data_IF_366367092515
#
_entry.id   IF_366367092515
#
_cell.length_a   1.000
_cell.length_b   1.000
_cell.length_c   1.000
_cell.angle_alpha   90.00
_cell.angle_beta   90.00
_cell.angle_gamma   90.00
#
_symmetry.space_group_name_H-M   'P 1'
#
loop_
_entity.id
_entity.type
_entity.pdbx_description
1 polymer ?
#
# COMPACT_ATOMS: atom_id res chain seq x y z
N UNK A 1 -73.64 -11.73 -18.76
CA UNK A 1 -73.13 -12.22 -20.08
C UNK A 1 -71.85 -11.62 -19.65
N UNK A 2 -71.32 -12.14 -18.66
CA UNK A 2 -69.51 -11.56 -17.99
C UNK A 2 -68.67 -12.25 -18.91
N UNK A 3 -67.77 -11.52 -19.49
CA UNK A 3 -66.42 -11.29 -20.46
C UNK A 3 -65.40 -11.39 -19.52
N UNK A 4 -65.23 -12.68 -18.81
CA UNK A 4 -63.67 -12.86 -18.49
C UNK A 4 -62.68 -12.54 -19.16
N UNK A 5 -61.48 -11.34 -18.79
CA UNK A 5 -60.82 -11.26 -19.36
C UNK A 5 -59.26 -12.22 -19.11
N UNK A 6 -58.85 -12.61 -20.03
CA UNK A 6 -57.69 -13.70 -19.31
C UNK A 6 -56.81 -13.09 -18.83
N UNK A 7 -55.93 -13.13 -17.68
CA UNK A 7 -55.01 -12.96 -16.82
C UNK A 7 -53.93 -13.39 -17.56
N UNK A 8 -53.02 -12.51 -18.58
CA UNK A 8 -51.99 -12.50 -19.11
C UNK A 8 -50.93 -13.03 -17.78
N UNK A 9 -50.56 -14.19 -17.34
CA UNK A 9 -49.30 -15.05 -16.30
C UNK A 9 -48.13 -14.33 -16.92
N UNK A 10 -47.63 -13.37 -15.98
CA UNK A 10 -46.20 -13.02 -16.57
C UNK A 10 -45.52 -14.18 -16.75
N UNK A 11 -44.14 -13.78 -17.98
CA UNK A 11 -43.42 -15.07 -17.76
C UNK A 11 -42.62 -15.33 -16.44
N UNK A 12 -42.57 -16.62 -16.07
CA UNK A 12 -41.58 -16.81 -14.74
C UNK A 12 -40.31 -16.58 -15.06
N UNK A 13 -39.94 -15.92 -14.35
CA UNK A 13 -38.06 -15.21 -14.37
C UNK A 13 -37.55 -16.18 -13.53
N UNK A 14 -36.76 -17.60 -14.80
CA UNK A 14 -37.17 -18.65 -14.16
C UNK A 14 -35.45 -19.05 -13.38
N UNK A 15 -36.41 -19.98 -12.78
CA UNK A 15 -35.27 -20.51 -11.35
C UNK A 15 -33.95 -20.25 -11.71
N UNK A 16 -33.28 -20.30 -13.04
CA UNK A 16 -32.27 -20.46 -13.25
C UNK A 16 -31.54 -18.59 -13.39
N UNK A 17 -32.34 -17.83 -13.63
CA UNK A 17 -31.93 -16.55 -13.46
C UNK A 17 -31.57 -16.27 -12.12
N UNK A 18 -32.55 -15.82 -11.06
CA UNK A 18 -32.43 -16.04 -9.64
C UNK A 18 -31.32 -17.03 -8.62
N UNK A 19 -31.06 -17.95 -9.24
CA UNK A 19 -29.88 -18.65 -8.63
C UNK A 19 -28.47 -17.77 -9.18
N UNK A 20 -28.39 -17.64 -10.40
CA UNK A 20 -27.23 -16.49 -11.02
C UNK A 20 -27.17 -15.58 -10.17
N UNK A 21 -27.80 -14.47 -9.80
CA UNK A 21 -27.87 -13.34 -9.46
C UNK A 21 -27.37 -13.70 -7.38
N UNK A 22 -27.70 -14.66 -7.09
CA UNK A 22 -27.38 -15.28 -5.63
C UNK A 22 -26.16 -15.39 -5.46
N UNK A 23 -25.76 -16.33 -6.44
CA UNK A 23 -24.11 -16.77 -6.35
C UNK A 23 -23.14 -15.23 -6.92
N UNK A 24 -23.47 -14.81 -8.14
CA UNK A 24 -22.99 -13.36 -8.11
C UNK A 24 -23.22 -12.45 -6.77
N UNK A 25 -24.24 -12.05 -5.68
CA UNK A 25 -24.44 -11.23 -5.21
C UNK A 25 -23.00 -12.22 -3.72
N UNK A 26 -23.41 -13.31 -3.28
CA UNK A 26 -22.01 -14.11 -2.64
C UNK A 26 -20.63 -13.78 -2.80
N UNK A 27 -20.63 -13.74 -4.59
CA UNK A 27 -18.80 -13.57 -4.91
C UNK A 27 -18.42 -12.05 -4.61
N UNK A 28 -19.37 -10.92 -4.78
CA UNK A 28 -19.31 -9.79 -4.43
C UNK A 28 -18.95 -9.58 -2.96
N UNK A 29 -20.04 -10.31 -1.94
CA UNK A 29 -19.81 -10.20 -0.85
C UNK A 29 -18.20 -10.71 -0.15
N UNK A 30 -17.95 -11.78 -0.72
CA UNK A 30 -16.61 -12.42 -0.64
C UNK A 30 -15.34 -11.54 -1.01
N UNK A 31 -15.23 -10.91 -2.01
CA UNK A 31 -14.48 -10.13 -2.55
C UNK A 31 -14.24 -8.98 -1.06
N UNK A 32 -15.70 -8.39 -0.99
CA UNK A 32 -15.36 -7.31 0.44
C UNK A 32 -14.67 -7.79 1.15
N UNK A 33 -15.22 -8.97 1.96
CA UNK A 33 -14.32 -9.78 3.10
C UNK A 33 -13.42 -9.69 3.24
N UNK A 34 -12.89 -10.67 2.28
CA UNK A 34 -11.47 -10.83 1.69
C UNK A 34 -10.60 -9.68 1.66
N UNK A 35 -11.26 -8.40 1.07
CA UNK A 35 -10.32 -7.18 1.33
C UNK A 35 -10.60 -6.53 2.78
N UNK A 36 -11.29 -6.52 3.86
CA UNK A 36 -11.42 -6.04 4.12
C UNK A 36 -11.00 -6.91 5.93
N UNK A 37 -10.49 -8.29 5.57
CA UNK A 37 -9.68 -9.16 6.22
C UNK A 37 -8.53 -9.00 5.75
N UNK A 38 -7.90 -9.04 4.37
CA UNK A 38 -6.40 -8.35 3.99
C UNK A 38 -5.96 -7.47 4.54
N UNK A 39 -6.89 -6.22 4.59
CA UNK A 39 -6.30 -5.13 5.20
C UNK A 39 -5.95 -5.16 6.54
N UNK A 40 -6.49 -6.37 7.82
CA UNK A 40 -6.53 -6.17 9.17
C UNK A 40 -5.17 -7.10 9.13
N UNK A 41 -5.07 -8.62 8.54
CA UNK A 41 -4.36 -9.53 8.61
C UNK A 41 -3.20 -9.37 8.38
N UNK A 42 -2.82 -8.36 7.21
CA UNK A 42 -1.45 -8.60 6.19
C UNK A 42 -0.01 -8.17 7.41
N UNK A 43 -0.31 -6.50 7.69
CA UNK A 43 0.37 -6.09 8.76
C UNK A 43 0.53 -6.65 9.72
N UNK A 44 -0.30 -7.59 10.40
CA UNK A 44 -0.11 -9.02 11.31
C UNK A 44 0.51 -10.09 11.11
N UNK A 45 0.57 -10.62 9.81
CA UNK A 45 1.47 -11.92 9.66
C UNK A 45 2.49 -11.85 10.02
N UNK A 46 2.95 -12.89 10.79
CA UNK A 46 4.50 -13.16 11.12
C UNK A 46 4.20 -14.88 10.84
N UNK A 47 5.45 -15.82 10.72
CA UNK A 47 5.64 -16.94 10.95
C UNK A 47 6.71 -16.98 11.66
N UNK A 48 7.02 -17.47 12.67
CA UNK A 48 8.18 -17.93 13.47
C UNK A 48 8.91 -19.03 13.13
N UNK A 49 8.83 -19.58 11.78
CA UNK A 49 9.03 -20.91 11.72
C UNK A 49 9.96 -20.90 10.05
N UNK A 50 9.84 -20.07 9.45
CA UNK A 50 10.77 -19.25 8.02
C UNK A 50 11.86 -18.39 8.82
N UNK A 51 13.18 -18.85 8.15
CA UNK A 51 14.41 -18.19 8.38
C UNK A 51 13.91 -16.23 8.59
N UNK A 52 12.87 -15.86 7.22
CA UNK A 52 13.03 -14.60 7.45
C UNK A 52 11.41 -14.75 7.83
N UNK A 53 10.80 -14.07 9.16
CA UNK A 53 10.07 -14.19 10.00
C UNK A 53 8.76 -12.78 10.02
N UNK A 54 9.50 -12.32 9.07
CA UNK A 54 8.63 -10.75 9.36
C UNK A 54 7.99 -10.47 7.81
N UNK A 55 8.98 -10.31 6.28
CA UNK A 55 8.83 -10.17 4.96
C UNK A 55 8.54 -11.53 4.71
N UNK A 56 9.02 -12.36 4.32
CA UNK A 56 8.99 -13.27 3.30
C UNK A 56 7.13 -13.30 3.79
N UNK A 57 6.62 -14.18 5.67
CA UNK A 57 5.58 -14.53 5.47
C UNK A 57 4.03 -13.36 4.42
N UNK A 58 4.48 -11.78 4.95
CA UNK A 58 3.56 -11.54 4.53
C UNK A 58 3.18 -11.08 2.99
N UNK A 59 4.51 -11.06 1.90
CA UNK A 59 5.21 -11.40 0.96
C UNK A 59 4.00 -12.37 0.47
N UNK A 60 3.97 -13.96 1.33
CA UNK A 60 3.28 -14.99 0.86
C UNK A 60 1.74 -15.13 0.64
N UNK A 61 1.59 -14.09 2.14
CA UNK A 61 0.26 -13.63 3.03
C UNK A 61 -0.71 -13.04 1.61
N UNK A 62 0.66 -11.80 0.97
CA UNK A 62 -0.31 -10.71 -0.15
C UNK A 62 -0.29 -11.73 -1.64
N UNK A 63 0.39 -12.24 -1.76
CA UNK A 63 0.10 -13.26 -3.18
C UNK A 63 -0.93 -14.22 -2.88
N UNK A 64 -1.14 -14.48 -1.85
CA UNK A 64 -2.45 -15.22 -1.83
C UNK A 64 -3.71 -14.72 -1.92
N UNK A 65 -3.66 -13.10 -1.00
CA UNK A 65 -4.82 -12.66 -1.36
C UNK A 65 -5.11 -11.81 -2.93
N UNK A 66 -4.02 -11.41 -3.43
CA UNK A 66 -3.98 -11.20 -4.69
C UNK A 66 -4.77 -12.43 -5.43
N UNK A 67 -4.03 -13.73 -5.40
CA UNK A 67 -4.85 -15.06 -6.15
C UNK A 67 -6.18 -15.05 -5.86
N UNK A 68 -6.96 -15.59 -4.60
CA UNK A 68 -8.09 -15.24 -4.22
C UNK A 68 -8.95 -14.34 -4.53
N UNK A 69 -8.75 -12.79 -4.68
CA UNK A 69 -9.22 -11.79 -5.08
C UNK A 69 -8.83 -11.45 -6.44
N UNK A 70 -8.30 -12.16 -7.06
CA UNK A 70 -8.23 -12.42 -8.75
C UNK A 70 -9.12 -13.56 -9.13
N UNK A 71 -9.01 -14.78 -8.46
CA UNK A 71 -10.07 -15.72 -8.73
C UNK A 71 -11.89 -15.13 -8.56
N UNK A 72 -12.01 -14.51 -7.40
CA UNK A 72 -13.33 -14.47 -7.09
C UNK A 72 -13.20 -13.20 -8.08
N UNK A 73 -12.86 -12.51 -8.78
CA UNK A 73 -13.32 -11.02 -9.76
C UNK A 73 -13.37 -12.52 -11.43
N UNK A 74 -12.55 -13.01 -11.87
CA UNK A 74 -12.81 -13.59 -12.54
C UNK A 74 -13.98 -14.18 -13.00
N UNK A 75 -14.25 -15.56 -11.36
CA UNK A 75 -15.59 -15.89 -11.21
C UNK A 75 -16.73 -15.19 -11.52
N UNK A 76 -16.67 -14.28 -10.70
CA UNK A 76 -17.89 -12.97 -10.82
C UNK A 76 -17.88 -12.45 -12.18
N UNK A 77 -16.79 -12.34 -13.00
CA UNK A 77 -16.97 -11.98 -14.79
C UNK A 77 -17.59 -12.88 -15.52
N UNK A 78 -17.30 -14.48 -15.23
CA UNK A 78 -17.88 -15.32 -15.56
C UNK A 78 -19.48 -16.06 -15.46
N UNK A 79 -19.88 -15.83 -14.30
CA UNK A 79 -20.96 -16.09 -13.78
C UNK A 79 -22.18 -15.09 -14.65
N UNK A 80 -21.42 -13.15 -14.50
CA UNK A 80 -22.60 -12.07 -14.80
C UNK A 80 -22.08 -11.97 -16.11
N UNK A 81 -21.41 -12.32 -17.01
CA UNK A 81 -21.27 -12.58 -18.36
C UNK A 81 -20.70 -11.11 -18.95
N UNK A 82 -20.76 -10.10 -17.75
CA UNK A 82 -19.88 -8.96 -17.86
C UNK A 82 -18.78 -8.48 -17.27
N UNK A 83 -18.19 -7.66 -17.88
CA UNK A 83 -16.56 -6.81 -17.17
C UNK A 83 -17.10 -5.69 -16.83
N UNK A 84 -16.97 -5.20 -15.93
CA UNK A 84 -17.37 -3.81 -15.20
C UNK A 84 -16.17 -3.57 -14.51
N UNK A 85 -15.36 -2.14 -15.22
CA UNK A 85 -13.71 -2.23 -15.14
C UNK A 85 -14.41 -0.63 -14.28
N UNK A 86 -13.30 -0.26 -13.11
CA UNK A 86 -13.51 0.75 -12.29
C UNK A 86 -11.88 1.82 -12.83
N UNK A 87 -12.07 2.77 -13.51
CA UNK A 87 -10.80 3.64 -14.42
C UNK A 87 -10.81 4.09 -12.86
N UNK A 88 -9.20 4.42 -12.57
CA UNK A 88 -8.86 5.22 -11.76
C UNK A 88 -7.60 6.27 -12.70
N UNK A 89 -7.63 7.21 -12.01
CA UNK A 89 -6.28 8.02 -12.24
C UNK A 89 -5.09 8.07 -12.24
N UNK A 90 -4.62 6.61 -11.89
CA UNK A 90 -3.22 6.09 -11.54
C UNK A 90 -3.43 4.50 -12.18
N UNK A 91 -4.05 4.16 -13.20
CA UNK A 91 -4.35 2.64 -14.17
C UNK A 91 -2.90 2.85 -14.92
N UNK A 92 -3.13 4.06 -15.33
CA UNK A 92 -1.68 4.14 -16.63
C UNK A 92 -0.83 4.54 -16.26
N UNK A 93 -0.61 5.86 -15.05
CA UNK A 93 0.81 5.95 -14.67
C UNK A 93 1.23 4.35 -13.57
N UNK A 94 0.49 3.99 -13.03
CA UNK A 94 0.75 2.66 -12.12
C UNK A 94 1.62 1.49 -13.36
N UNK A 95 0.82 1.18 -14.15
CA UNK A 95 0.80 0.28 -15.39
C UNK A 95 2.24 0.41 -15.60
N UNK A 96 2.79 2.09 -16.44
CA UNK A 96 3.87 2.56 -16.93
C UNK A 96 5.04 2.32 -15.88
N UNK A 97 5.06 2.02 -14.50
CA UNK A 97 6.26 2.16 -14.05
C UNK A 97 6.09 0.36 -13.53
N UNK A 98 4.95 -0.11 -13.51
CA UNK A 98 5.45 -1.40 -13.57
C UNK A 98 5.83 -1.88 -15.02
N UNK A 99 5.73 -1.77 -16.22
CA UNK A 99 6.35 -1.55 -17.47
C UNK A 99 7.96 -1.31 -17.24
N UNK A 100 7.93 -0.18 -16.57
CA UNK A 100 9.62 0.29 -16.41
C UNK A 100 10.10 -0.48 -15.63
N UNK A 101 10.09 -1.28 -14.96
CA UNK A 101 9.83 -2.19 -13.81
C UNK A 101 10.78 -3.40 -14.89
N UNK A 102 9.65 -3.86 -15.34
CA UNK A 102 9.73 -5.23 -16.50
C UNK A 102 11.33 -4.79 -17.62
N UNK A 103 10.83 -3.93 -18.21
CA UNK A 103 12.16 -3.52 -19.07
C UNK A 103 13.33 -3.37 -18.46
N UNK A 104 13.33 -2.67 -17.09
CA UNK A 104 14.91 -3.00 -16.39
C UNK A 104 14.96 -4.41 -15.93
N UNK A 105 14.18 -5.19 -15.86
CA UNK A 105 14.64 -6.72 -15.11
C UNK A 105 15.21 -7.09 -16.31
N UNK A 106 14.38 -7.25 -17.64
CA UNK A 106 15.40 -8.07 -19.15
C UNK A 106 16.90 -7.66 -19.34
N UNK A 107 16.84 -6.03 -19.35
CA UNK A 107 18.17 -5.82 -19.63
C UNK A 107 19.28 -5.56 -18.05
N UNK A 108 18.98 -5.72 -16.72
CA UNK A 108 19.41 -6.37 -15.64
C UNK A 108 20.54 -7.07 -15.55
N UNK A 109 21.69 -6.32 -14.39
CA UNK A 109 22.99 -7.48 -14.30
C UNK A 109 22.42 -8.98 -13.88
N UNK A 110 21.38 -8.72 -12.84
CA UNK A 110 20.89 -10.72 -12.44
C UNK A 110 19.37 -9.87 -12.58
N UNK A 111 18.92 -10.89 -13.75
CA UNK A 111 17.59 -11.18 -13.96
C UNK A 111 17.32 -11.81 -12.72
N UNK A 112 17.45 -12.56 -12.23
CA UNK A 112 16.82 -13.57 -11.24
C UNK A 112 16.74 -12.95 -10.07
N UNK A 113 17.58 -11.90 -9.39
CA UNK A 113 17.16 -11.39 -8.48
C UNK A 113 16.99 -9.90 -9.06
N UNK A 114 16.29 -9.23 -10.03
CA UNK A 114 15.52 -8.43 -11.02
C UNK A 114 14.08 -8.96 -10.89
N UNK A 115 13.48 -10.00 -11.38
CA UNK A 115 12.52 -11.04 -11.11
C UNK A 115 11.85 -10.67 -10.23
N UNK A 116 12.78 -11.56 -8.65
CA UNK A 116 11.93 -12.43 -7.64
C UNK A 116 12.56 -11.43 -6.21
N UNK A 117 13.69 -10.38 -6.34
CA UNK A 117 14.07 -9.84 -5.44
C UNK A 117 15.46 -10.55 -4.52
N UNK A 118 16.02 -9.84 -3.66
CA UNK A 118 17.09 -10.46 -3.26
C UNK A 118 16.19 -11.28 -1.90
N UNK A 119 17.27 -12.37 -1.46
CA UNK A 119 16.63 -12.79 0.10
C UNK A 119 16.04 -11.67 1.28
N UNK A 120 15.28 -11.29 2.09
CA UNK A 120 14.99 -11.11 2.84
C UNK A 120 14.54 -9.13 2.45
N UNK A 121 14.54 -9.20 1.65
CA UNK A 121 14.17 -8.02 0.62
C UNK A 121 12.66 -7.87 -0.73
N UNK A 122 12.79 -9.13 -1.21
CA UNK A 122 11.81 -9.77 -2.31
C UNK A 122 11.80 -8.54 -2.87
N UNK A 123 11.88 -7.36 -3.29
CA UNK A 123 11.18 -5.97 -3.87
C UNK A 123 11.91 -5.99 -5.33
N UNK A 124 11.78 -7.50 -5.91
CA UNK A 124 11.86 -7.70 -7.67
C UNK A 124 10.28 -7.68 -8.36
N UNK A 125 10.31 -7.42 -9.81
CA UNK A 125 9.66 -7.21 -10.43
C UNK A 125 8.33 -8.24 -10.12
N UNK A 126 8.11 -9.16 -9.47
CA UNK A 126 6.63 -9.68 -9.32
C UNK A 126 6.14 -9.10 -7.85
N UNK A 127 7.27 -8.54 -7.26
CA UNK A 127 6.63 -7.97 -5.93
C UNK A 127 5.90 -6.62 -6.72
N UNK A 128 6.11 -5.75 -7.38
CA UNK A 128 6.01 -4.93 -8.08
C UNK A 128 4.83 -5.04 -8.90
N UNK A 129 4.81 -6.07 -9.34
CA UNK A 129 3.11 -6.77 -10.17
C UNK A 129 1.92 -6.65 -9.06
N UNK A 130 2.64 -7.49 -7.87
CA UNK A 130 1.67 -7.80 -6.74
C UNK A 130 0.99 -6.55 -5.88
N UNK A 131 2.08 -5.46 -5.53
CA UNK A 131 1.29 -3.98 -5.51
C UNK A 131 0.19 -3.41 -6.64
N UNK A 132 0.85 -3.67 -7.45
CA UNK A 132 -0.10 -3.19 -8.62
C UNK A 132 -1.87 -4.08 -8.50
N UNK A 133 -1.67 -5.36 -8.62
CA UNK A 133 -2.97 -6.30 -8.82
C UNK A 133 -3.59 -5.65 -7.76
N UNK A 134 -2.93 -5.58 -6.21
CA UNK A 134 -3.57 -5.51 -5.08
C UNK A 134 -4.46 -4.16 -4.78
N UNK A 135 -3.42 -3.20 -5.53
CA UNK A 135 -4.11 -1.94 -5.66
C UNK A 135 -5.26 -2.22 -6.26
N UNK A 136 -5.42 -2.54 -7.74
CA UNK A 136 -6.36 -2.77 -8.70
C UNK A 136 -7.54 -3.31 -8.33
N UNK A 137 -7.28 -4.48 -8.12
CA UNK A 137 -8.48 -5.81 -7.52
C UNK A 137 -9.25 -4.99 -5.87
N UNK A 138 -8.43 -4.22 -4.96
CA UNK A 138 -9.03 -4.11 -4.00
C UNK A 138 -10.00 -2.31 -4.67
N UNK A 139 -9.72 -1.96 -5.63
CA UNK A 139 -10.42 -0.48 -6.35
C UNK A 139 -12.02 -1.13 -6.71
N UNK A 140 -11.50 -3.18 -7.13
CA UNK A 140 -12.63 -3.66 -7.84
C UNK A 140 -13.65 -4.41 -7.05
N UNK A 141 -12.86 -4.32 -5.50
CA UNK A 141 -13.85 -5.27 -4.11
C UNK A 141 -14.99 -3.83 -4.05
N UNK A 142 -14.28 -2.40 -3.73
CA UNK A 142 -14.97 -1.50 -3.19
C UNK A 142 -16.44 -0.53 -4.15
N UNK A 143 -17.61 -1.51 -3.88
CA UNK A 143 -18.96 -0.91 -5.06
C UNK A 143 -19.46 -0.05 -4.16
N UNK A 144 -19.32 0.34 -3.02
CA UNK A 144 -19.94 1.53 -2.47
C UNK A 144 -19.67 2.41 -1.46
N UNK A 145 -19.53 3.68 -0.99
CA UNK A 145 -19.16 4.67 -0.42
C UNK A 145 -18.92 3.97 0.99
N UNK A 146 -19.93 2.86 1.96
CA UNK A 146 -19.78 2.38 3.25
C UNK A 146 -18.75 1.48 2.83
N UNK A 147 -18.18 0.60 1.58
CA UNK A 147 -17.54 -0.39 1.85
C UNK A 147 -15.77 0.39 1.56
N UNK A 148 -15.64 1.62 1.25
CA UNK A 148 -14.71 2.22 1.49
C UNK A 148 -14.21 2.55 2.88
N UNK A 149 -15.57 2.94 3.56
CA UNK A 149 -15.29 3.69 5.26
C UNK A 149 -14.98 2.24 5.97
N UNK A 150 -15.39 0.93 5.63
CA UNK A 150 -15.35 -0.09 5.90
C UNK A 150 -13.62 -0.54 5.82
N UNK A 151 -13.04 -0.79 5.10
CA UNK A 151 -12.05 -0.67 4.59
C UNK A 151 -11.15 0.09 5.19
N UNK A 152 -11.49 1.18 5.35
CA UNK A 152 -10.46 2.25 6.31
C UNK A 152 -10.29 1.91 7.89
N UNK A 153 -11.51 1.64 8.38
CA UNK A 153 -12.27 1.33 9.44
C UNK A 153 -11.45 -0.26 10.14
N UNK A 154 -11.49 -1.46 9.05
CA UNK A 154 -10.61 -2.45 8.98
C UNK A 154 -8.83 -1.90 8.96
N UNK A 155 -8.45 -0.84 8.03
CA UNK A 155 -6.82 -0.91 8.59
C UNK A 155 -6.45 0.06 9.55
N UNK A 156 -7.36 0.79 10.10
CA UNK A 156 -7.20 1.34 11.87
C UNK A 156 -7.33 0.44 12.40
N UNK A 157 -8.19 -0.84 12.30
CA UNK A 157 -8.09 -1.85 13.37
C UNK A 157 -7.26 -2.92 13.17
N UNK A 158 -6.26 -3.28 12.11
CA UNK A 158 -5.28 -3.96 11.75
C UNK A 158 -3.71 -2.60 12.72
N UNK A 159 -3.75 -1.30 12.50
CA UNK A 159 -2.82 -1.04 12.69
C UNK A 159 -3.17 -0.19 14.51
N UNK A 160 -4.22 -0.72 15.10
CA UNK A 160 -4.17 -0.86 16.11
C UNK A 160 -3.68 -1.93 16.98
N UNK A 161 -4.11 -3.04 16.33
CA UNK A 161 -3.52 -4.16 16.87
C UNK A 161 -2.00 -4.40 16.67
N UNK A 162 -1.38 -3.81 15.32
CA UNK A 162 0.04 -3.63 15.50
C UNK A 162 0.77 -2.91 16.82
N UNK A 163 -0.03 -1.83 16.67
CA UNK A 163 0.60 -0.84 17.60
C UNK A 163 0.74 -1.25 18.84
N UNK A 164 -0.37 -1.61 19.52
CA UNK A 164 -0.68 -2.66 20.94
C UNK A 164 0.42 -3.59 20.89
N UNK A 165 0.80 -4.41 19.99
CA UNK A 165 1.66 -5.54 20.13
C UNK A 165 2.97 -4.90 20.18
N UNK A 166 3.55 -3.95 19.28
CA UNK A 166 4.81 -2.87 19.22
C UNK A 166 4.80 -2.34 20.20
N UNK A 167 3.69 -1.48 21.07
CA UNK A 167 4.27 -1.23 22.93
C UNK A 167 4.56 -2.12 23.57
N UNK A 168 4.06 -3.21 23.58
CA UNK A 168 4.12 -4.27 25.03
C UNK A 168 5.24 -4.76 24.63
N UNK A 169 5.75 -5.30 23.18
CA UNK A 169 6.91 -5.95 22.71
C UNK A 169 7.96 -5.22 23.50
N UNK A 170 7.80 -3.44 23.36
CA UNK A 170 9.18 -2.48 23.98
C UNK A 170 8.68 -2.34 25.09
N UNK A 171 7.89 -2.50 25.91
CA UNK A 171 7.94 -2.13 27.43
C UNK A 171 8.26 -3.64 27.98
N UNK A 172 8.30 -4.90 27.44
CA UNK A 172 8.85 -6.07 28.04
C UNK A 172 10.54 -5.84 27.63
N UNK A 173 10.67 -5.73 26.45
CA UNK A 173 12.48 -5.54 26.24
C UNK A 173 12.76 -4.36 27.45
N UNK A 174 12.45 -3.42 27.47
CA UNK A 174 12.98 -2.17 28.44
C UNK A 174 12.37 -2.99 29.84
N UNK A 175 12.05 -3.67 30.21
CA UNK A 175 11.54 -4.21 31.61
C UNK A 175 12.49 -5.31 31.48
N UNK A 176 13.24 -5.88 30.40
CA UNK A 176 14.28 -6.74 30.43
C UNK A 176 16.34 -6.18 30.71
N UNK A 177 15.45 -4.80 30.71
CA UNK A 177 16.88 -3.67 30.94
C UNK A 177 17.69 -3.85 29.18
N UNK A 178 17.49 -4.01 28.28
CA UNK A 178 17.76 -4.13 26.70
C UNK A 178 17.80 -2.70 26.74
N UNK A 179 18.93 -1.80 26.24
CA UNK A 179 19.54 -0.43 26.08
C UNK A 179 19.02 0.30 24.61
N UNK A 180 18.19 0.94 24.91
CA UNK A 180 17.43 2.09 23.95
C UNK A 180 16.17 0.87 22.96
N UNK A 181 15.56 0.34 23.86
CA UNK A 181 14.70 -0.84 23.20
C UNK A 181 13.55 0.43 22.48
N UNK A 182 13.23 -0.44 20.59
CA UNK A 182 12.55 0.32 19.93
C UNK A 182 11.42 -0.39 19.26
N UNK A 183 9.82 0.21 19.12
CA UNK A 183 9.28 -0.41 19.25
C UNK A 183 8.89 -0.64 17.42
N UNK A 184 8.60 -1.99 17.17
CA UNK A 184 8.68 -2.81 15.79
C UNK A 184 7.62 -3.30 15.39
N UNK A 185 6.95 -3.95 16.56
CA UNK A 185 5.80 -4.73 16.61
C UNK A 185 5.70 -5.78 15.72
N UNK A 186 4.64 -6.49 15.10
CA UNK A 186 4.95 -7.61 13.59
C UNK A 186 5.59 -7.03 12.37
N UNK A 187 6.24 -5.70 12.20
CA UNK A 187 6.52 -5.18 11.10
C UNK A 187 8.05 -5.60 11.33
N UNK A 188 8.79 -6.19 11.84
CA UNK A 188 10.18 -6.65 11.91
C UNK A 188 11.11 -5.39 12.36
N UNK A 189 10.71 -3.67 12.02
CA UNK A 189 12.05 -3.04 11.70
C UNK A 189 11.13 -1.96 12.18
N UNK A 190 11.72 -1.03 13.27
CA UNK A 190 10.98 0.17 13.94
C UNK A 190 11.19 1.53 12.79
N UNK A 191 11.41 1.72 11.98
CA UNK A 191 11.38 2.31 10.76
C UNK A 191 10.34 2.36 9.79
N UNK A 192 10.19 0.97 9.26
CA UNK A 192 8.89 0.19 8.82
C UNK A 192 7.38 0.32 9.83
N UNK A 193 7.84 0.23 10.75
CA UNK A 193 6.65 0.58 12.11
C UNK A 193 6.47 1.77 11.69
N UNK A 194 7.49 3.18 11.78
CA UNK A 194 7.11 4.23 11.69
C UNK A 194 6.08 4.64 10.36
N UNK A 195 7.12 4.53 9.37
CA UNK A 195 6.54 4.38 7.87
C UNK A 195 4.99 4.39 7.70
N UNK A 196 4.93 2.65 8.84
CA UNK A 196 3.80 2.51 8.49
C UNK A 196 2.28 3.13 9.51
N UNK A 197 2.44 3.56 10.36
CA UNK A 197 1.75 4.67 11.41
C UNK A 197 1.21 5.67 10.62
N UNK A 198 2.40 6.82 10.38
CA UNK A 198 2.61 8.05 10.04
C UNK A 198 1.27 8.28 8.63
N UNK A 199 1.37 6.92 7.83
CA UNK A 199 0.27 6.50 7.00
C UNK A 199 -1.13 7.13 7.21
N UNK A 200 -1.15 6.61 8.73
CA UNK A 200 -2.34 6.17 9.37
C UNK A 200 -3.23 7.17 10.62
N UNK A 201 -2.38 7.47 10.83
CA UNK A 201 -2.55 8.61 11.99
C UNK A 201 -3.72 9.81 11.24
N UNK A 202 -3.12 9.74 10.43
CA UNK A 202 -4.44 11.24 9.67
C UNK A 202 -6.09 11.06 9.77
N UNK A 203 -5.49 9.71 9.42
CA UNK A 203 -6.82 8.83 9.24
C UNK A 203 -7.41 8.44 9.99
N UNK A 204 -7.18 7.87 11.17
CA UNK A 204 -7.03 7.87 12.61
C UNK A 204 -7.85 9.11 13.47
N UNK A 205 -7.46 10.62 13.27
CA UNK A 205 -8.05 11.46 13.37
C UNK A 205 -9.16 12.16 13.01
N UNK A 206 -9.07 12.17 11.43
CA UNK A 206 -10.48 12.10 10.86
C UNK A 206 -11.45 11.24 11.23
N UNK A 207 -11.20 9.95 11.71
CA UNK A 207 -12.36 8.62 12.50
C UNK A 207 -12.75 9.98 13.42
N UNK A 208 -11.82 10.32 14.35
CA UNK A 208 -12.62 10.97 15.68
C UNK A 208 -13.18 12.12 15.59
N UNK A 209 -12.64 12.97 14.52
CA UNK A 209 -13.25 14.09 14.53
C UNK A 209 -14.80 13.93 13.32
N UNK A 210 -15.36 12.76 13.07
CA UNK A 210 -16.60 12.04 12.56
C UNK A 210 -17.12 11.17 13.85
N UNK A 211 -16.55 10.85 14.62
CA UNK A 211 -17.33 10.32 15.84
C UNK A 211 -19.13 11.16 16.22
N UNK A 212 -20.00 10.55 16.25
CA UNK A 212 -20.89 11.29 16.76
C UNK A 212 -21.50 10.91 17.93
N UNK A 213 -20.90 9.96 18.25
CA UNK A 213 -21.35 9.20 19.85
C UNK A 213 -20.10 9.16 20.97
N UNK A 214 -20.23 9.33 21.73
CA UNK A 214 -19.45 9.16 22.95
C UNK A 214 -18.39 8.04 22.65
N UNK A 215 -18.93 7.13 23.27
CA UNK A 215 -18.77 5.66 22.70
C UNK A 215 -17.56 6.16 21.59
N UNK A 216 -17.78 6.24 20.58
CA UNK A 216 -17.12 6.04 18.95
C UNK A 216 -16.26 6.89 19.32
N UNK A 217 -16.76 8.26 19.84
CA UNK A 217 -15.01 9.66 20.28
C UNK A 217 -13.88 9.02 21.15
N UNK A 218 -14.49 8.42 22.24
CA UNK A 218 -13.70 7.82 23.08
C UNK A 218 -12.64 6.01 22.37
N UNK A 219 -13.17 5.65 21.77
CA UNK A 219 -12.91 4.46 21.03
C UNK A 219 -11.33 5.28 20.08
N UNK A 220 -11.87 5.93 19.07
CA UNK A 220 -11.12 6.51 17.84
C UNK A 220 -10.28 7.35 18.37
N UNK A 221 -10.22 8.23 19.79
CA UNK A 221 -9.42 8.33 20.82
C UNK A 221 -8.50 7.98 20.87
N UNK A 222 -8.79 6.82 21.77
CA UNK A 222 -7.90 5.96 22.17
C UNK A 222 -6.83 4.96 21.07
N UNK A 223 -7.71 4.61 19.89
CA UNK A 223 -6.74 4.24 18.82
C UNK A 223 -5.20 5.43 18.27
N UNK A 224 -6.15 6.45 18.18
CA UNK A 224 -5.13 7.46 17.70
C UNK A 224 -3.84 7.84 18.80
N UNK A 225 -4.05 7.96 20.03
CA UNK A 225 -3.49 7.84 21.13
C UNK A 225 -2.13 6.53 20.78
N UNK A 226 -2.90 5.20 20.75
CA UNK A 226 -1.80 3.97 20.71
C UNK A 226 -1.12 4.41 19.52
N UNK A 227 -1.30 4.65 18.19
CA UNK A 227 -1.13 4.40 17.08
C UNK A 227 0.45 5.81 17.14
N UNK A 228 -0.24 6.67 17.53
CA UNK A 228 1.03 8.01 17.88
C UNK A 228 1.86 7.46 18.98
N UNK A 229 1.34 6.74 19.87
CA UNK A 229 2.65 6.18 20.94
C UNK A 229 3.64 5.05 20.34
N UNK A 230 2.86 4.49 19.58
CA UNK A 230 3.79 3.09 18.87
C UNK A 230 4.51 3.78 17.97
N UNK A 231 4.27 5.35 17.37
CA UNK A 231 4.94 5.60 16.42
C UNK A 231 6.25 6.29 17.54
N UNK A 232 5.91 7.26 18.11
CA UNK A 232 7.05 7.86 18.83
C UNK A 232 8.00 6.80 19.69
N UNK A 233 7.10 5.39 20.41
CA UNK A 233 8.19 4.47 20.44
C UNK A 233 9.45 3.85 19.44
N UNK A 234 8.93 3.96 18.06
CA UNK A 234 9.65 3.50 17.63
C UNK A 234 10.83 4.19 17.37
N UNK A 235 11.17 5.90 17.79
CA UNK A 235 11.98 6.27 17.52
C UNK A 235 13.14 6.65 15.97
N UNK A 236 11.53 6.52 15.00
CA UNK A 236 12.28 6.55 13.29
C UNK A 236 11.74 8.59 13.13
N UNK A 237 13.28 8.60 13.07
CA UNK A 237 13.57 9.77 12.50
C UNK A 237 12.65 10.37 11.12
N UNK A 238 12.50 9.75 10.23
CA UNK A 238 11.87 9.64 9.06
C UNK A 238 10.37 9.65 9.15
N UNK A 239 9.83 9.03 10.28
CA UNK A 239 8.36 8.90 10.53
C UNK A 239 8.33 9.89 11.46
N UNK A 240 8.77 10.92 11.90
CA UNK A 240 8.59 12.16 12.71
C UNK A 240 8.84 13.14 11.47
N UNK A 241 9.31 13.48 10.79
CA UNK A 241 9.29 14.47 9.30
C UNK A 241 8.08 13.64 8.87
N UNK A 242 7.51 12.51 8.14
CA UNK A 242 6.26 12.26 8.11
C UNK A 242 4.73 12.64 8.52
N UNK A 243 5.28 12.96 10.18
CA UNK A 243 4.16 13.77 10.68
C UNK A 243 3.92 15.09 11.15
N UNK A 244 5.12 15.75 10.46
CA UNK A 244 5.36 17.10 9.91
C UNK A 244 4.35 17.57 9.17
N UNK A 245 4.67 16.99 7.85
CA UNK A 245 4.32 17.21 6.80
C UNK A 245 2.53 16.52 6.62
N UNK A 246 2.61 15.48 7.81
CA UNK A 246 0.66 15.20 7.81
C UNK A 246 0.02 15.91 8.55
N UNK A 247 0.76 16.79 9.49
CA UNK A 247 -0.03 18.29 10.26
C UNK A 247 0.20 19.31 9.46
N UNK A 248 1.24 19.52 8.53
CA UNK A 248 0.93 20.82 7.58
C UNK A 248 0.11 20.85 6.64
N UNK A 249 -0.15 19.22 6.35
CA UNK A 249 -1.01 19.06 5.10
C UNK A 249 -2.61 19.29 5.69
N UNK A 250 -2.79 18.65 6.95
CA UNK A 250 -4.51 19.05 7.94
C UNK A 250 -4.23 20.72 8.13
N UNK A 251 -3.26 21.46 8.44
CA UNK A 251 -3.38 22.40 8.98
C UNK A 251 -3.77 23.92 7.40
N UNK A 252 -3.58 23.24 6.72
CA UNK A 252 -3.72 23.74 5.18
C UNK A 252 -5.05 23.51 4.61
N UNK A 253 -5.10 22.31 5.19
CA UNK A 253 -6.75 21.99 4.61
C UNK A 253 -7.74 22.27 5.94
N UNK A 254 -6.96 23.32 6.43
CA UNK A 254 -8.45 23.54 8.01
C UNK A 254 -8.90 22.49 8.93
N UNK A 255 -8.30 21.16 8.75
CA UNK A 255 -9.07 19.97 9.11
C UNK A 255 -8.65 20.38 11.00
N UNK A 256 -7.75 21.47 11.77
CA UNK A 256 -7.71 21.40 12.70
C UNK A 256 -8.74 22.68 13.22
N UNK A 257 -8.91 22.34 14.39
CA UNK A 257 -10.34 23.19 14.73
C UNK A 257 -9.06 24.40 15.56
N UNK A 258 -8.64 25.54 14.91
CA UNK A 258 -7.91 26.85 15.09
C UNK A 258 -8.78 28.41 15.21
N UNK A 259 -8.50 29.24 16.44
CA UNK A 259 -9.28 30.55 16.11
C UNK A 259 -8.49 31.40 14.89
N UNK A 260 -9.57 31.78 13.83
CA UNK A 260 -9.78 32.27 12.96
C UNK A 260 -8.21 33.61 13.18
N UNK A 261 -7.85 34.19 14.22
CA UNK A 261 -7.08 34.93 14.82
C UNK A 261 -5.53 34.84 14.54
N UNK A 262 -5.04 33.37 14.50
CA UNK A 262 -4.48 32.68 14.58
C UNK A 262 -3.50 32.56 13.23
N UNK A 263 -2.27 33.30 12.60
CA UNK A 263 -1.52 33.16 11.39
C UNK A 263 -1.20 31.41 11.38
N UNK A 264 -1.80 30.35 10.78
CA UNK A 264 -1.78 29.02 10.57
C UNK A 264 -0.33 29.09 9.75
N UNK A 265 0.44 30.14 9.08
CA UNK A 265 1.43 29.99 8.44
C UNK A 265 2.91 30.18 9.65
N UNK A 266 2.43 31.34 10.32
CA UNK A 266 3.74 31.43 11.73
C UNK A 266 3.26 29.73 12.12
N UNK A 267 2.33 29.32 12.48
CA UNK A 267 2.16 28.02 13.36
C UNK A 267 2.72 26.68 13.06
N UNK A 268 2.70 26.77 11.41
CA UNK A 268 3.26 25.60 10.79
C UNK A 268 4.84 26.35 10.61
N UNK A 269 5.35 27.61 10.53
CA UNK A 269 7.00 27.57 10.90
C UNK A 269 7.61 27.37 12.29
N UNK A 270 6.77 27.73 13.34
CA UNK A 270 6.66 27.25 14.56
C UNK A 270 6.98 25.80 14.75
N UNK A 271 5.61 25.19 14.65
CA UNK A 271 5.37 23.27 14.31
C UNK A 271 6.79 23.01 13.96
N UNK A 272 6.87 23.35 12.88
CA UNK A 272 8.25 23.06 12.18
C UNK A 272 9.74 23.00 12.27
N UNK A 273 9.93 24.59 13.35
CA UNK A 273 10.90 24.42 13.88
C UNK A 273 10.98 23.78 15.38
N UNK A 274 10.03 23.82 16.13
CA UNK A 274 9.64 23.03 17.23
C UNK A 274 10.27 21.65 16.78
N UNK A 275 9.51 20.86 15.76
CA UNK A 275 10.09 19.54 15.52
C UNK A 275 11.41 19.33 14.77
N UNK A 276 11.93 20.50 14.36
CA UNK A 276 13.09 20.90 14.13
C UNK A 276 14.16 20.53 15.56
N UNK A 277 13.75 21.46 16.33
CA UNK A 277 14.32 21.58 17.32
C UNK A 277 14.21 19.84 18.51
N UNK A 278 13.00 19.25 18.28
CA UNK A 278 12.84 18.11 18.94
C UNK A 278 13.63 16.80 18.18
N UNK A 279 13.84 17.00 16.85
CA UNK A 279 14.32 15.77 16.22
C UNK A 279 16.42 16.02 16.73
N UNK A 280 16.38 17.36 16.19
CA UNK A 280 18.12 17.56 16.20
C UNK A 280 18.69 16.96 16.81
N UNK A 281 18.49 17.21 18.01
CA UNK A 281 19.52 16.32 19.29
C UNK A 281 20.14 15.24 19.15
N UNK A 282 18.17 14.27 19.02
CA UNK A 282 18.56 12.50 18.43
C UNK A 282 18.92 12.45 17.10
N UNK A 283 19.12 12.76 16.12
CA UNK A 283 19.43 13.27 15.09
C UNK A 283 21.30 13.55 14.78
N UNK A 284 21.65 14.70 15.74
CA UNK A 284 23.11 14.82 15.98
C UNK A 284 23.62 14.10 17.07
N UNK A 285 22.81 13.07 18.03
CA UNK A 285 23.10 12.38 18.63
C UNK A 285 23.48 10.68 18.00
N UNK A 286 23.01 10.16 17.05
CA UNK A 286 23.34 9.38 16.36
C UNK A 286 23.90 9.58 14.97
N UNK A 287 24.71 10.79 15.00
CA UNK A 287 25.45 11.45 13.83
C UNK A 287 26.10 10.39 12.94
N UNK A 288 26.53 9.56 12.72
CA UNK A 288 26.50 8.49 11.88
C UNK A 288 25.16 7.98 10.64
N UNK A 289 24.23 8.46 10.74
CA UNK A 289 23.05 7.78 9.91
C UNK A 289 23.00 8.63 8.81
N UNK A 290 23.05 10.02 9.29
CA UNK A 290 22.66 10.94 8.27
C UNK A 290 23.83 11.14 7.63
N UNK A 291 25.27 11.59 8.06
CA UNK A 291 26.39 10.93 7.13
C UNK A 291 26.45 10.17 6.04
N UNK A 292 26.20 9.02 6.74
CA UNK A 292 26.06 7.80 6.07
C UNK A 292 25.30 8.05 4.88
N UNK A 293 23.53 8.43 5.00
CA UNK A 293 22.94 8.90 3.70
C UNK A 293 23.52 9.46 3.11
N UNK A 294 24.04 10.47 3.33
CA UNK A 294 24.54 11.29 2.19
C UNK A 294 25.90 10.80 1.62
N UNK A 295 26.87 10.51 2.08
CA UNK A 295 27.44 9.65 0.89
C UNK A 295 26.74 8.34 0.34
N UNK A 296 25.87 7.38 0.69
CA UNK A 296 24.97 6.65 -0.32
C UNK A 296 24.59 7.79 -1.17
N UNK A 297 23.92 8.77 -1.24
CA UNK A 297 23.75 9.34 -2.38
C UNK A 297 24.50 10.32 -2.91
N UNK A 298 25.48 10.40 -2.34
CA UNK A 298 26.63 11.03 -3.49
C UNK A 298 26.93 9.79 -4.45
N UNK A 299 27.36 8.55 -3.75
CA UNK A 299 27.76 6.92 -4.81
C UNK A 299 27.11 6.93 -5.49
N UNK A 300 25.58 6.82 -4.71
CA UNK A 300 24.07 6.37 -5.94
C UNK A 300 23.87 7.32 -7.01
N UNK A 301 24.22 9.16 -6.80
CA UNK A 301 24.47 9.32 -8.09
C UNK A 301 25.55 9.18 -9.49
N UNK A 302 26.44 8.44 -9.34
CA UNK A 302 27.41 8.02 -9.66
C UNK A 302 27.30 7.05 -10.36
N UNK A 303 26.34 6.37 -9.97
CA UNK A 303 25.82 4.87 -9.75
C UNK A 303 24.47 5.02 -11.29
N UNK A 304 23.96 5.63 -10.95
CA UNK A 304 22.79 6.49 -11.99
C UNK A 304 23.34 6.62 -12.81
N UNK A 305 24.45 7.46 -13.08
CA UNK A 305 24.89 8.09 -14.38
C UNK A 305 26.10 6.86 -15.15
N UNK A 306 26.11 6.26 -14.39
CA UNK A 306 26.53 4.70 -15.45
C UNK A 306 25.85 4.05 -16.50
N UNK A 307 24.37 4.27 -15.54
CA UNK A 307 23.07 3.47 -16.79
C UNK A 307 21.61 4.37 -16.42
N UNK A 308 21.58 5.32 -16.66
CA UNK A 308 20.68 6.29 -16.60
C UNK A 308 19.32 6.02 -17.20
N UNK A 309 19.11 5.55 -18.34
CA UNK A 309 18.01 4.53 -19.21
C UNK A 309 17.09 3.95 -17.95
N UNK A 310 17.54 2.85 -18.11
CA UNK A 310 17.45 1.46 -17.68
C UNK A 310 17.60 1.17 -16.14
N UNK A 311 18.07 1.63 -15.82
CA UNK A 311 19.47 1.41 -14.60
C UNK A 311 19.81 0.09 -14.18
N UNK A 312 19.53 -0.67 -13.23
CA UNK A 312 20.43 -2.11 -13.39
C UNK A 312 19.62 -3.24 -12.80
N UNK A 313 18.30 -3.29 -12.76
CA UNK A 313 17.20 -3.67 -12.30
C UNK A 313 16.79 -3.95 -10.78
N UNK A 314 15.18 -3.97 -11.16
CA UNK A 314 14.88 -3.60 -9.44
C UNK A 314 15.33 -4.60 -8.42
N UNK A 315 15.70 -4.33 -7.06
CA UNK A 315 16.45 -5.00 -6.15
C UNK A 315 17.89 -5.50 -6.20
N UNK A 316 18.68 -4.92 -7.40
CA UNK A 316 19.74 -5.47 -7.93
C UNK A 316 20.78 -4.45 -7.17
N UNK A 317 20.42 -2.85 -6.45
CA UNK A 317 21.05 -2.22 -6.23
C UNK A 317 22.25 -2.88 -4.90
N UNK A 318 22.17 -3.41 -4.11
CA UNK A 318 23.11 -4.20 -3.51
C UNK A 318 24.35 -4.88 -4.07
N UNK A 319 23.83 -5.82 -5.50
CA UNK A 319 24.76 -6.23 -5.93
C UNK A 319 25.49 -5.25 -6.72
N UNK A 320 25.44 -3.86 -7.15
CA UNK A 320 26.14 -3.04 -8.11
C UNK A 320 26.46 -2.12 -7.02
N UNK A 321 26.18 -1.33 -6.17
CA UNK A 321 26.88 -0.28 -5.21
C UNK A 321 28.23 -0.89 -4.41
N UNK A 322 28.49 -1.56 -4.16
CA UNK A 322 30.15 -1.66 -3.66
C UNK A 322 31.42 -1.19 -4.82
N UNK A 323 30.56 -1.41 -6.27
CA UNK A 323 31.09 -1.10 -7.25
C UNK A 323 31.53 0.59 -7.53
N UNK A 324 30.63 1.53 -6.79
CA UNK A 324 30.94 2.89 -6.81
C UNK A 324 30.91 3.39 -5.38
N UNK A 325 31.11 2.65 -4.31
CA UNK A 325 31.43 3.22 -2.76
C UNK A 325 33.05 3.96 -2.79
N UNK A 326 32.75 4.73 -2.35
CA UNK A 326 34.17 5.96 -2.17
C UNK A 326 34.18 6.45 -0.96
N UNK A 327 33.69 5.79 0.32
CA UNK A 327 33.88 5.78 2.02
C UNK A 327 34.58 4.78 2.22
N UNK A 328 36.02 4.90 2.80
CA UNK A 328 36.70 3.89 3.74
C UNK A 328 35.80 3.41 4.86
N UNK A 329 34.64 2.61 4.92
CA UNK A 329 33.99 1.82 5.45
C UNK A 329 34.49 0.75 5.99
N UNK A 330 34.73 0.82 7.45
CA UNK A 330 35.35 -0.47 8.08
C UNK A 330 34.92 -1.53 8.03
N UNK A 331 35.59 -2.70 7.74
CA UNK A 331 35.60 -4.23 7.66
C UNK A 331 34.77 -4.79 8.41
N UNK A 332 33.46 -5.05 8.26
CA UNK A 332 32.31 -5.54 9.19
C UNK A 332 30.94 -5.10 9.02
N UNK A 333 30.91 -3.83 8.60
CA UNK A 333 29.97 -3.18 8.38
C UNK A 333 28.76 -4.09 7.54
N UNK A 334 27.02 -4.07 7.76
CA UNK A 334 26.25 -4.85 6.48
C UNK A 334 26.42 -4.39 5.18
N UNK A 335 26.27 -4.60 4.39
CA UNK A 335 26.11 -4.90 2.92
C UNK A 335 24.99 -3.65 2.73
N UNK A 336 25.77 -2.90 2.30
CA UNK A 336 24.38 -1.44 1.59
C UNK A 336 23.45 -1.80 0.50
N UNK A 337 22.40 -2.38 0.36
CA UNK A 337 21.57 -3.10 -0.50
C UNK A 337 20.79 -2.03 -1.28
N UNK A 338 20.15 -0.95 -0.20
CA UNK A 338 19.47 0.07 -0.57
C UNK A 338 19.63 1.73 -0.35
N UNK A 339 19.71 2.50 -1.49
CA UNK A 339 20.08 3.84 -1.78
C UNK A 339 19.45 4.71 -0.74
N UNK A 340 18.60 3.94 0.36
CA UNK A 340 17.96 4.53 1.58
C UNK A 340 17.29 6.14 1.25
N UNK A 341 16.81 6.62 -0.29
CA UNK A 341 16.05 7.28 -0.78
C UNK A 341 15.13 6.76 -2.03
N UNK A 342 13.87 6.85 -1.73
CA UNK A 342 13.39 5.93 -2.81
C UNK A 342 13.54 7.00 -4.44
N UNK A 343 13.33 7.61 -4.53
CA UNK A 343 13.71 8.74 -5.52
C UNK A 343 15.30 7.50 -5.89
N UNK A 344 16.20 7.58 -5.62
CA UNK A 344 17.28 7.42 -5.91
C UNK A 344 17.68 5.85 -6.41
N UNK A 345 17.05 5.05 -5.42
CA UNK A 345 16.37 3.95 -5.65
C UNK A 345 16.33 3.16 -7.21
N UNK A 346 15.03 3.90 -6.56
CA UNK A 346 14.01 4.11 -8.18
C UNK A 346 14.66 4.52 -9.80
N UNK A 347 15.87 5.75 -9.48
CA UNK A 347 16.77 6.00 -10.25
C UNK A 347 17.85 5.05 -10.53
N UNK A 348 18.06 4.26 -9.50
CA UNK A 348 19.74 3.38 -10.09
C UNK A 348 19.16 1.89 -9.82
N UNK A 349 17.78 1.69 -9.84
CA UNK A 349 17.38 0.38 -10.63
C UNK A 349 16.48 0.34 -11.21
N UNK A 350 16.08 1.32 -11.81
CA UNK A 350 14.82 1.40 -13.36
C UNK A 350 15.35 2.59 -14.33
N UNK A 351 15.91 3.29 -14.25
CA UNK A 351 16.72 4.39 -14.39
C UNK A 351 15.73 5.60 -14.65
N UNK A 352 16.42 6.49 -15.31
CA UNK A 352 15.40 7.95 -15.30
C UNK A 352 14.51 7.77 -15.64
N UNK A 353 13.77 6.44 -16.94
CA UNK A 353 12.36 6.13 -17.45
C UNK A 353 11.38 5.62 -16.39
N UNK A 354 12.15 4.73 -15.55
CA UNK A 354 11.42 4.33 -14.12
C UNK A 354 11.13 5.57 -13.17
N UNK A 355 11.87 6.53 -13.26
CA UNK A 355 11.71 7.40 -12.17
C UNK A 355 10.65 8.90 -13.17
N UNK A 356 10.96 8.71 -13.98
CA UNK A 356 10.30 9.54 -14.33
C UNK A 356 8.09 8.72 -14.91
N UNK A 357 8.28 7.76 -15.02
CA UNK A 357 6.85 7.09 -14.94
C UNK A 357 6.66 7.03 -12.80
N UNK A 358 7.32 7.14 -12.43
CA UNK A 358 7.02 7.30 -10.62
C UNK A 358 7.15 8.51 -10.19
N UNK A 359 6.99 9.16 -10.63
CA UNK A 359 6.99 10.78 -10.71
C UNK A 359 5.29 11.28 -11.53
N UNK A 360 5.44 10.36 -12.19
CA UNK A 360 4.35 10.65 -13.15
C UNK A 360 3.10 10.10 -12.45
N UNK A 361 3.21 8.84 -11.79
CA UNK A 361 2.72 8.23 -10.59
C UNK A 361 2.33 9.20 -9.15
N UNK A 362 3.00 9.69 -8.92
CA UNK A 362 2.81 10.58 -7.71
C UNK A 362 2.35 11.96 -8.06
N UNK A 363 2.53 12.81 -9.08
CA UNK A 363 1.20 13.52 -9.79
C UNK A 363 0.02 12.67 -9.94
N UNK A 364 -0.39 11.61 -10.56
CA UNK A 364 -1.43 10.59 -10.31
C UNK A 364 -2.41 10.91 -9.46
N UNK A 365 -1.58 10.73 -8.39
CA UNK A 365 -1.89 10.99 -6.77
C UNK A 365 -2.48 12.38 -6.37
N UNK A 366 -1.74 13.14 -6.63
CA UNK A 366 -2.27 14.56 -6.52
C UNK A 366 -3.37 15.22 -7.08
N UNK A 367 -3.40 14.85 -8.49
CA UNK A 367 -4.80 14.92 -8.94
C UNK A 367 -5.67 14.53 -8.79
N UNK A 368 -5.70 12.74 -8.62
CA UNK A 368 -6.85 12.50 -8.40
C UNK A 368 -7.27 13.06 -6.80
N UNK A 369 -6.73 13.16 -5.84
CA UNK A 369 -6.96 13.94 -4.10
C UNK A 369 -7.68 15.47 -4.66
N UNK A 370 -7.03 16.40 -5.65
CA UNK A 370 -7.25 17.70 -5.69
C UNK A 370 -8.52 17.62 -6.45
N UNK A 371 -9.18 16.46 -7.51
CA UNK A 371 -10.38 16.80 -8.12
C UNK A 371 -11.18 16.29 -6.81
N UNK A 372 -10.97 15.48 -5.96
CA UNK A 372 -11.57 14.83 -4.66
C UNK A 372 -11.50 15.56 -3.44
N UNK A 373 -11.27 16.56 -3.48
CA UNK A 373 -10.63 17.09 -2.11
C UNK A 373 -11.55 17.75 -1.01
N UNK A 374 -12.68 17.86 -1.64
CA UNK A 374 -14.21 18.17 -1.21
C UNK A 374 -14.95 17.09 -0.35
N UNK A 375 -14.14 15.64 -0.43
CA UNK A 375 -14.56 14.28 -0.22
C UNK A 375 -14.53 14.44 1.24
N UNK A 376 -15.64 13.76 2.03
CA UNK A 376 -15.02 13.86 3.60
C UNK A 376 -13.58 12.93 3.93
N UNK A 377 -13.13 13.75 4.67
CA UNK A 377 -12.05 12.70 5.22
C UNK A 377 -10.70 12.64 3.80
N UNK A 378 -11.18 13.48 2.63
CA UNK A 378 -10.16 13.44 1.71
C UNK A 378 -8.88 14.59 1.87
N UNK A 379 -8.88 15.35 2.89
CA UNK A 379 -7.43 15.97 3.59
C UNK A 379 -6.52 15.08 4.37
N UNK A 380 -7.74 14.37 5.27
CA UNK A 380 -6.75 13.25 5.69
C UNK A 380 -6.26 11.52 5.05
N UNK A 381 -7.03 11.83 4.62
CA UNK A 381 -6.44 10.44 3.80
C UNK A 381 -5.35 10.93 2.63
N UNK A 382 -5.54 12.41 2.43
CA UNK A 382 -4.09 12.68 1.74
C UNK A 382 -3.00 13.30 2.40
N UNK A 383 -3.41 13.75 3.91
CA UNK A 383 -2.14 14.06 4.60
C UNK A 383 -1.16 12.76 4.75
N UNK A 384 -1.73 11.38 5.10
CA UNK A 384 -1.49 10.11 5.56
C UNK A 384 -0.32 9.74 3.92
N UNK A 385 -0.99 9.89 3.02
CA UNK A 385 -0.61 9.63 2.05
C UNK A 385 1.11 10.70 1.36
N UNK A 386 0.67 11.95 1.65
CA UNK A 386 1.98 12.71 1.98
C UNK A 386 3.14 12.27 2.67
N UNK A 387 2.68 11.91 3.80
CA UNK A 387 3.18 11.66 5.15
C UNK A 387 3.83 10.30 4.79
N UNK A 388 3.57 9.51 4.54
CA UNK A 388 4.48 8.17 3.59
C UNK A 388 5.45 8.87 2.42
N UNK A 389 5.22 9.76 1.60
CA UNK A 389 6.18 9.67 0.65
C UNK A 389 7.13 10.80 1.10
N UNK A 390 7.22 11.54 2.08
CA UNK A 390 7.98 12.25 3.10
C UNK A 390 9.16 11.69 3.33
N UNK A 391 8.38 10.36 4.10
CA UNK A 391 9.71 9.11 5.23
C UNK A 391 10.27 8.56 3.80
N UNK A 392 9.42 8.30 2.60
CA UNK A 392 10.39 7.79 1.24
C UNK A 392 11.45 8.43 0.82
N UNK A 393 11.41 9.78 0.89
CA UNK A 393 12.46 10.10 0.02
C UNK A 393 13.59 10.48 0.88
N UNK A 394 13.57 9.82 2.28
CA UNK A 394 14.69 10.05 3.17
C UNK A 394 15.07 8.54 3.81
N UNK A 395 14.52 7.31 2.83
CA UNK A 395 14.10 5.91 3.06
C UNK A 395 14.12 5.20 2.22
N UNK A 396 13.35 4.22 1.97
CA UNK A 396 12.64 3.42 0.79
C UNK A 396 11.66 2.39 1.25
N UNK A 397 11.51 2.35 0.21
CA UNK A 397 9.90 1.03 0.29
C UNK A 397 10.32 -0.38 1.15
N UNK A 398 9.85 -0.31 2.49
CA UNK A 398 9.90 -1.68 2.36
C UNK A 398 8.14 -2.76 2.55
N UNK A 399 8.58 -3.60 2.12
CA UNK A 399 7.70 -4.57 2.01
C UNK A 399 6.10 -4.89 2.62
N UNK A 400 6.69 -4.91 4.05
CA UNK A 400 5.45 -4.78 5.30
C UNK A 400 5.04 -3.88 5.32
N UNK A 401 5.02 -2.14 4.76
CA UNK A 401 4.33 -1.01 4.88
C UNK A 401 3.40 -0.78 3.47
N UNK A 402 4.42 -1.23 2.56
CA UNK A 402 4.01 -1.69 1.22
C UNK A 402 2.55 -1.81 0.88
N UNK A 403 2.47 -3.48 1.63
CA UNK A 403 1.13 -3.57 0.89
C UNK A 403 -0.27 -2.79 1.87
N UNK A 404 -0.26 -2.42 3.02
CA UNK A 404 -1.26 -1.60 3.55
C UNK A 404 -0.95 -0.38 2.69
N UNK A 405 0.10 0.08 2.47
CA UNK A 405 -0.28 1.13 1.69
C UNK A 405 -1.07 1.04 0.12
N UNK A 406 -0.82 0.32 -0.35
CA UNK A 406 -1.59 -0.17 -2.07
C UNK A 406 -3.22 -0.48 -1.42
N UNK A 407 -3.12 -0.61 -0.41
CA UNK A 407 -4.87 -1.08 -0.03
C UNK A 407 -5.59 0.51 0.54
N UNK A 408 -4.43 1.25 1.78
CA UNK A 408 -4.63 2.36 1.95
C UNK A 408 -5.04 3.58 0.35
N UNK A 409 -4.20 3.09 -0.59
CA UNK A 409 -4.15 4.10 -2.06
C UNK A 409 -5.33 3.57 -2.31
N UNK A 410 -5.97 2.37 -2.58
CA UNK A 410 -7.33 2.08 -3.49
C UNK A 410 -8.56 2.99 -2.42
N UNK A 411 -8.22 2.31 -1.12
CA UNK A 411 -9.34 3.49 -0.49
C UNK A 411 -9.43 4.76 -0.59
N UNK A 412 -7.91 5.60 -0.38
CA UNK A 412 -7.97 6.72 -0.73
C UNK A 412 -8.45 7.23 -2.02
N UNK A 413 -8.27 6.89 -3.03
CA UNK A 413 -8.74 7.29 -4.74
C UNK A 413 -10.17 6.91 -4.86
N UNK A 414 -10.62 5.37 -4.63
CA UNK A 414 -11.70 5.04 -4.65
C UNK A 414 -12.98 6.82 -3.82
N UNK A 415 -12.27 6.96 -2.56
CA UNK A 415 -12.98 8.49 -1.69
C UNK A 415 -13.14 9.22 -2.86
N UNK A 416 -11.80 9.53 -2.98
CA UNK A 416 -11.62 11.05 -3.97
C UNK A 416 -12.57 10.96 -5.34
N UNK A 417 -12.75 9.52 -6.06
CA UNK A 417 -13.39 9.97 -6.92
C UNK A 417 -15.17 10.34 -6.73
N UNK A 418 -15.35 9.47 -5.50
CA UNK A 418 -16.80 10.57 -5.16
C UNK A 418 -17.56 9.18 -5.71
N UNK A 419 -18.60 9.68 -5.98
CA UNK A 419 -20.16 8.82 -6.83
C UNK A 419 -19.95 8.34 -7.83
N UNK A 420 -18.76 9.49 -8.32
CA UNK A 420 -17.88 9.12 -9.74
C UNK A 420 -17.20 7.69 -10.04
N UNK A 421 -16.85 7.13 -9.52
CA UNK A 421 -16.36 6.03 -9.13
C UNK A 421 -17.64 4.94 -8.75
N UNK A 422 -18.81 5.11 -8.04
CA UNK A 422 -19.81 4.16 -7.71
C UNK A 422 -20.66 4.14 -8.94
N UNK A 423 -21.35 5.03 -9.73
CA UNK A 423 -22.00 4.93 -10.88
C UNK A 423 -21.37 5.03 -11.88
N UNK A 424 -20.16 4.36 -11.80
CA UNK A 424 -20.13 3.45 -12.79
C UNK A 424 -21.23 1.87 -13.68
N UNK A 425 -22.11 2.03 -13.44
CA UNK A 425 -23.06 1.22 -13.79
C UNK A 425 -23.46 2.10 -15.12
N UNK A 426 -22.37 3.07 -15.58
CA UNK A 426 -22.92 3.55 -17.38
C UNK A 426 -20.93 3.09 -17.43
N UNK A 427 -20.25 2.42 -17.20
CA UNK A 427 -18.69 2.19 -17.57
C UNK A 427 -19.19 1.47 -18.64
N UNK A 428 -18.66 1.24 -19.74
CA UNK A 428 -18.59 0.19 -20.99
C UNK A 428 -18.69 -1.12 -20.48
N UNK A 429 -19.97 -1.80 -20.49
CA UNK A 429 -19.64 -3.31 -19.94
C UNK A 429 -20.01 -3.53 -21.08
N UNK A 430 -18.73 -4.12 -21.59
CA UNK A 430 -18.68 -5.49 -22.25
C UNK A 430 -19.21 -6.32 -22.60
N UNK A 431 -20.86 -6.37 -23.08
CA UNK A 431 -21.59 -7.48 -22.58
C UNK A 431 -20.97 -8.40 -23.71
N UNK A 432 -20.23 -9.74 -23.54
CA UNK A 432 -19.76 -9.95 -24.22
C UNK A 432 -21.09 -10.44 -25.40
N UNK A 433 -20.98 -11.25 -26.82
CA UNK A 433 -22.07 -11.45 -27.75
C UNK A 433 -22.50 -12.42 -27.18
N UNK A 434 -24.06 -12.54 -26.66
CA UNK A 434 -24.75 -14.06 -26.31
C UNK A 434 -24.87 -15.00 -26.90
N UNK A 435 -23.96 -15.26 -28.18
CA UNK A 435 -24.22 -16.77 -29.55
C UNK A 435 -22.69 -17.33 -28.93
N UNK A 436 -21.72 -17.01 -28.94
CA UNK A 436 -20.68 -17.51 -28.77
C UNK A 436 -19.93 -17.04 -27.09
N UNK A 437 -20.46 -15.65 -26.53
CA UNK A 437 -19.60 -15.18 -25.12
C UNK A 437 -19.54 -16.04 -23.95
N UNK A 438 -21.04 -16.94 -23.91
CA UNK A 438 -21.42 -18.06 -22.37
C UNK A 438 -20.07 -18.70 -22.75
N UNK A 439 -19.75 -19.47 -23.94
CA UNK A 439 -18.74 -20.69 -23.92
C UNK A 439 -17.41 -19.96 -24.05
N UNK A 440 -17.04 -18.89 -24.78
CA UNK A 440 -15.87 -18.07 -24.91
C UNK A 440 -15.39 -18.22 -23.16
N UNK A 441 -15.87 -17.14 -22.39
CA UNK A 441 -15.93 -16.41 -21.44
C UNK A 441 -15.51 -17.95 -20.19
N UNK A 442 -16.22 -18.58 -20.60
CA UNK A 442 -15.99 -19.75 -19.20
C UNK A 442 -14.90 -20.13 -19.83
N UNK A 443 -14.12 -21.12 -20.82
CA UNK A 443 -13.11 -21.16 -21.39
C UNK A 443 -12.05 -20.58 -21.22
N UNK A 444 -11.96 -18.93 -21.24
CA UNK A 444 -11.30 -17.93 -20.95
C UNK A 444 -11.07 -18.23 -19.75
N UNK A 445 -12.24 -17.88 -18.58
CA UNK A 445 -12.68 -18.02 -17.10
C UNK A 445 -11.43 -19.56 -16.64
N UNK A 446 -11.84 -20.36 -17.38
CA UNK A 446 -10.73 -21.94 -16.44
C UNK A 446 -9.52 -21.56 -16.97
N UNK A 447 -9.19 -20.93 -18.15
CA UNK A 447 -7.80 -20.82 -18.82
C UNK A 447 -7.18 -19.60 -17.28
N UNK A 448 -7.43 -18.68 -17.17
CA UNK A 448 -7.49 -18.12 -16.11
C UNK A 448 -7.39 -18.43 -15.21
N UNK A 449 -8.46 -19.15 -14.30
CA UNK A 449 -7.96 -19.78 -13.07
C UNK A 449 -6.80 -20.96 -13.05
N UNK A 450 -7.32 -21.88 -14.52
CA UNK A 450 -5.45 -22.39 -14.28
C UNK A 450 -4.18 -21.85 -14.59
N UNK A 451 -4.09 -20.40 -14.85
CA UNK A 451 -2.78 -19.57 -15.25
C UNK A 451 -2.76 -18.84 -13.66
N UNK A 452 -3.66 -19.04 -13.01
CA UNK A 452 -3.57 -18.28 -11.66
C UNK A 452 -3.06 -19.70 -10.69
N UNK A 453 -3.49 -20.58 -10.86
CA UNK A 453 -3.15 -22.31 -9.99
C UNK A 453 -1.63 -21.99 -10.41
N UNK A 454 -1.38 -21.93 -11.87
CA UNK A 454 0.30 -22.60 -12.50
C UNK A 454 1.45 -21.41 -11.78
N UNK A 455 0.66 -20.26 -11.62
CA UNK A 455 1.54 -19.11 -10.94
C UNK A 455 1.43 -19.14 -9.23
N UNK A 456 0.73 -19.62 -8.63
CA UNK A 456 0.77 -20.06 -7.34
C UNK A 456 2.07 -20.66 -6.93
N UNK A 457 2.75 -21.63 -8.03
CA UNK A 457 3.22 -23.05 -7.51
C UNK A 457 4.63 -21.99 -7.15
N UNK A 458 5.33 -20.87 -8.82
CA UNK A 458 6.84 -20.07 -8.26
C UNK A 458 6.37 -18.81 -7.20
N UNK A 459 5.25 -18.50 -7.21
CA UNK A 459 5.34 -16.93 -6.46
C UNK A 459 4.77 -17.31 -5.08
N UNK A 460 4.00 -18.83 -4.81
CA UNK A 460 3.95 -19.06 -3.22
C UNK A 460 4.79 -20.18 -2.91
N UNK A 461 4.43 -21.75 -3.27
CA UNK A 461 5.34 -22.78 -3.15
C UNK A 461 6.58 -22.60 -2.96
N UNK A 462 7.61 -22.09 -4.15
CA UNK A 462 9.12 -22.07 -4.60
C UNK A 462 9.19 -21.14 -3.75
N UNK A 463 8.68 -19.91 -3.37
CA UNK A 463 9.60 -18.64 -2.09
C UNK A 463 9.47 -19.10 -0.99
N UNK A 464 8.31 -19.96 -0.78
CA UNK A 464 8.67 -20.74 0.26
C UNK A 464 9.54 -22.01 1.01
N UNK A 465 9.73 -22.57 -0.18
CA UNK A 465 10.69 -23.71 -0.31
C UNK A 465 12.18 -23.16 -0.48
N UNK A 466 12.59 -22.20 -0.85
CA UNK A 466 13.40 -21.43 -1.13
C UNK A 466 13.64 -20.91 0.38
N UNK A 467 12.94 -20.25 1.27
CA UNK A 467 13.38 -20.26 2.47
C UNK A 467 14.00 -21.19 3.46
N UNK A 468 13.64 -22.52 3.07
CA UNK A 468 13.66 -23.43 3.90
C UNK A 468 15.04 -24.41 3.13
N UNK A 469 16.04 -24.13 2.16
CA UNK A 469 16.75 -24.45 1.60
C UNK A 469 18.37 -23.45 2.33
#
# INVERSE_FOLDING_TARGET
MGVGQPAISAPGIGVSAQRSRGVAIAIVNAQRWTTYVAAILLPLTVWPLTYDHYVLPKLLAARLVVLVLAFLFIARVVITGSVQIKRTPLDIPLLAFVWSAALSTIFSVNANVALFGTYSRYDGLLTLVTYAALFWLVVHSLRHEQDTSALLRSILIGAYIVSVVAIVRWCADALTGQPDPQAYGTLGNANVLGAYLVLLIPAAYADLRQATSTAARLLSANALITLTLALLLSVSHSAWLGLAVAAAVLLVGRQVPLPRSLPRLALMVVGAAALIAAVAPIALSRGTDIAQRLHIWSDSIALIASRPLLGYGPDTFGLVYPGFQTGQWVLGYAQIDKAHSELLQVAATQGLVGLATWIWLMAAFVVAFWRGRRQPAAWALFAGWAAYQAVLLVNFTALSAAFPFWIFAAAAVTRWQGERAHTSLSAPSLTLPTRWGGKITRIAGLAAVAGLIALAVPAVINTYLADQL
#
